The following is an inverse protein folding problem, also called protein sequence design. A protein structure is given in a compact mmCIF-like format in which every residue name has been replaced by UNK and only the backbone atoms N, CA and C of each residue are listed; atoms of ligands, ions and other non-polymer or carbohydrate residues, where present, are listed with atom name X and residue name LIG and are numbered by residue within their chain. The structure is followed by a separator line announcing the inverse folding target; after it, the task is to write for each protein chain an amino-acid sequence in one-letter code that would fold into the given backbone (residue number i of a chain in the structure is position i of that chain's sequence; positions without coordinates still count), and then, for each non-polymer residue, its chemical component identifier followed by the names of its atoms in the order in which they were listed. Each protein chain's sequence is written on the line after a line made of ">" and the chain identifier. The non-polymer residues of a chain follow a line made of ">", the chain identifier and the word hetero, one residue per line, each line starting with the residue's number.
data_IF_843560309294
#
_entry.id   IF_843560309294
#
_cell.length_a   1.000
_cell.length_b   1.000
_cell.length_c   1.000
_cell.angle_alpha   90.00
_cell.angle_beta   90.00
_cell.angle_gamma   90.00
#
_symmetry.space_group_name_H-M   'P 1'
#
loop_
_entity.id
_entity.type
_entity.pdbx_description
1 polymer ?
#
# COMPACT_ATOMS: atom_id res chain seq x y z
N UNK A 1 24.77 -1.56 -12.42
CA UNK A 1 24.90 -0.86 -11.18
C UNK A 1 24.58 1.21 -11.90
N UNK A 2 24.49 1.05 -13.45
CA UNK A 2 24.17 2.68 -13.59
C UNK A 2 23.03 2.96 -13.76
N UNK A 3 21.68 2.21 -13.20
CA UNK A 3 20.36 3.43 -13.19
C UNK A 3 20.18 3.95 -11.62
N UNK A 4 20.92 3.06 -10.77
CA UNK A 4 20.90 3.67 -9.09
C UNK A 4 20.23 5.31 -8.94
N UNK A 5 21.74 5.95 -9.42
CA UNK A 5 22.39 7.29 -9.19
C UNK A 5 20.66 7.70 -10.03
N UNK A 6 20.40 7.80 -11.20
CA UNK A 6 19.43 8.18 -11.93
C UNK A 6 17.98 7.73 -11.50
N UNK A 7 17.40 7.27 -10.49
CA UNK A 7 16.29 6.48 -9.62
C UNK A 7 16.58 7.46 -8.64
N UNK A 8 17.23 7.99 -7.92
CA UNK A 8 17.55 9.17 -6.39
C UNK A 8 17.40 10.22 -7.26
N UNK A 9 17.95 10.50 -8.05
CA UNK A 9 17.14 12.04 -9.12
C UNK A 9 15.97 12.37 -9.42
N UNK A 10 15.04 11.34 -9.08
CA UNK A 10 13.98 11.49 -9.95
C UNK A 10 12.98 12.18 -9.00
N UNK A 11 12.21 13.36 -9.01
CA UNK A 11 11.61 14.25 -8.53
C UNK A 11 10.92 13.78 -8.35
N UNK A 12 10.28 13.61 -6.76
CA UNK A 12 9.29 13.26 -6.03
C UNK A 12 8.31 13.93 -5.32
N UNK A 13 7.57 14.46 -6.90
CA UNK A 13 6.36 15.73 -6.53
C UNK A 13 4.98 15.32 -6.35
N UNK A 14 5.13 14.28 -6.82
CA UNK A 14 3.47 13.41 -6.83
C UNK A 14 2.45 13.27 -5.21
N UNK A 15 3.45 13.52 -4.21
CA UNK A 15 3.37 12.99 -2.56
C UNK A 15 3.31 11.76 -2.00
N UNK A 16 3.14 11.55 -0.81
CA UNK A 16 3.52 10.15 -0.46
C UNK A 16 2.80 8.93 -0.13
N UNK A 17 3.06 7.99 -0.49
CA UNK A 17 2.43 6.16 -0.33
C UNK A 17 3.19 5.08 0.38
N UNK A 18 2.44 4.67 1.60
CA UNK A 18 2.80 3.51 2.09
C UNK A 18 2.19 2.52 1.24
N UNK A 19 3.45 0.93 1.48
CA UNK A 19 3.44 0.19 0.72
C UNK A 19 3.70 -1.11 1.36
N UNK A 20 3.60 -2.15 2.06
CA UNK A 20 3.33 -2.77 2.64
C UNK A 20 2.62 -4.62 2.34
N UNK A 21 3.33 -5.37 2.69
CA UNK A 21 3.14 -6.99 2.58
C UNK A 21 2.13 -6.96 4.27
N UNK A 22 1.19 -7.37 4.07
CA UNK A 22 -0.23 -7.84 5.30
C UNK A 22 0.88 -8.14 6.73
N UNK A 23 0.21 -7.84 7.39
CA UNK A 23 0.75 -8.13 9.06
C UNK A 23 0.72 -9.67 9.16
N UNK A 24 1.69 -10.15 9.48
CA UNK A 24 1.99 -11.53 9.73
C UNK A 24 2.66 -12.10 8.49
N UNK A 25 2.18 -11.41 7.05
CA UNK A 25 2.80 -12.15 5.82
C UNK A 25 4.02 -11.81 5.71
N UNK A 26 4.74 -12.92 5.19
CA UNK A 26 6.30 -12.87 4.72
C UNK A 26 6.22 -12.67 3.04
N UNK A 27 5.36 -12.59 2.28
CA UNK A 27 5.31 -12.71 1.03
C UNK A 27 5.09 -10.96 0.61
N UNK A 28 6.37 -10.72 0.54
CA UNK A 28 6.50 -8.93 0.34
C UNK A 28 6.98 -8.52 -1.51
N UNK A 29 7.34 -9.66 -2.38
CA UNK A 29 7.89 -9.47 -3.88
C UNK A 29 6.67 -9.09 -4.31
N UNK A 30 5.34 -8.48 -4.09
CA UNK A 30 4.45 -7.99 -4.97
C UNK A 30 4.09 -6.52 -4.61
N UNK A 31 4.37 -6.59 -2.89
CA UNK A 31 4.53 -5.31 -2.45
C UNK A 31 5.92 -4.41 -3.07
N UNK A 32 6.69 -5.29 -3.17
CA UNK A 32 8.15 -4.35 -3.30
C UNK A 32 8.15 -3.95 -4.96
N UNK A 33 7.42 -4.89 -6.06
CA UNK A 33 7.06 -4.44 -7.55
C UNK A 33 6.30 -3.31 -7.39
N UNK A 34 5.33 -3.03 -6.49
CA UNK A 34 4.25 -1.93 -6.79
C UNK A 34 4.86 -1.17 -6.27
N UNK A 35 6.57 -0.82 -4.96
CA UNK A 35 7.06 0.46 -4.56
C UNK A 35 7.69 0.87 -5.32
N UNK A 36 8.75 -0.33 -6.08
CA UNK A 36 9.72 0.34 -7.09
C UNK A 36 9.09 1.14 -8.08
N UNK A 37 7.29 0.22 -8.66
CA UNK A 37 7.01 0.92 -9.93
C UNK A 37 6.40 2.74 -9.43
N UNK A 38 6.08 2.54 -7.82
CA UNK A 38 5.62 3.79 -7.87
C UNK A 38 6.42 4.90 -7.56
N UNK A 39 7.59 4.47 -7.01
CA UNK A 39 9.17 5.15 -6.70
C UNK A 39 9.34 5.98 -8.60
N UNK A 40 9.50 5.13 -9.36
CA UNK A 40 9.99 5.12 -10.64
C UNK A 40 8.60 6.26 -11.29
N UNK A 41 7.52 6.03 -11.48
CA UNK A 41 6.24 7.11 -11.37
C UNK A 41 6.34 8.61 -10.70
N UNK A 42 7.44 8.32 -9.59
CA UNK A 42 7.44 9.86 -9.12
C UNK A 42 7.24 10.21 -8.06
N UNK A 43 6.91 8.86 -7.23
CA UNK A 43 5.95 8.90 -5.46
C UNK A 43 6.93 8.79 -4.56
N UNK A 44 6.48 9.50 -3.76
CA UNK A 44 7.70 9.20 -2.39
C UNK A 44 6.82 8.04 -1.79
N UNK A 45 7.43 6.91 -1.85
CA UNK A 45 7.52 5.66 -1.39
C UNK A 45 8.36 5.32 -0.36
N UNK A 46 7.29 4.26 0.70
CA UNK A 46 7.41 4.01 1.76
C UNK A 46 7.40 3.12 1.89
N UNK A 47 8.40 1.84 1.78
CA UNK A 47 8.16 0.16 1.55
C UNK A 47 8.74 0.02 3.08
N UNK A 48 7.33 -0.71 3.90
CA UNK A 48 7.43 -1.40 5.32
C UNK A 48 7.75 -2.94 5.31
N UNK A 49 8.13 -3.49 4.26
CA UNK A 49 8.61 -4.70 4.17
C UNK A 49 7.43 -5.56 4.73
N UNK A 50 7.76 -7.07 4.48
CA UNK A 50 7.03 -8.04 5.47
C UNK A 50 6.77 -8.12 6.59
N UNK A 51 5.41 -8.51 6.96
CA UNK A 51 5.22 -8.66 8.30
C UNK A 51 5.73 -7.55 9.18
N UNK A 52 5.32 -6.26 8.94
CA UNK A 52 5.25 -4.79 9.45
C UNK A 52 4.19 -5.06 10.41
N UNK A 53 4.19 -4.83 11.56
CA UNK A 53 3.17 -4.43 12.94
C UNK A 53 2.16 -3.19 12.36
N UNK A 54 0.94 -3.44 12.64
CA UNK A 54 -0.07 -2.50 12.50
C UNK A 54 0.18 -1.33 12.78
N UNK A 55 0.48 -1.08 14.21
CA UNK A 55 0.60 -0.06 15.03
C UNK A 55 2.26 0.72 14.42
N UNK A 56 2.95 0.21 13.89
CA UNK A 56 4.44 1.05 13.37
C UNK A 56 3.64 1.64 11.68
N UNK A 57 2.74 0.46 10.93
CA UNK A 57 2.25 1.20 10.14
C UNK A 57 1.29 2.87 10.08
N UNK A 58 0.48 2.66 11.32
CA UNK A 58 -0.32 3.59 11.80
C UNK A 58 0.51 5.06 12.22
N UNK A 59 1.39 4.76 12.83
CA UNK A 59 2.66 5.67 13.24
C UNK A 59 3.04 6.52 12.46
N UNK A 60 3.46 5.54 10.91
CA UNK A 60 4.01 5.85 9.75
C UNK A 60 3.37 6.62 9.12
N UNK A 61 2.07 6.64 9.18
CA UNK A 61 0.86 7.43 8.24
C UNK A 61 0.52 8.17 9.26
N UNK A 62 1.19 8.77 10.16
CA UNK A 62 0.96 9.53 11.45
C UNK A 62 1.78 10.54 10.51
N UNK A 63 2.86 9.74 10.36
CA UNK A 63 4.63 11.04 10.35
C UNK A 63 4.58 11.74 9.31
N UNK A 64 4.59 10.65 7.83
CA UNK A 64 4.05 10.88 6.51
C UNK A 64 3.00 11.29 6.23
N UNK A 65 2.10 10.97 6.88
CA UNK A 65 0.75 12.31 5.84
C UNK A 65 0.61 11.36 4.78
N UNK A 66 0.76 10.21 4.60
CA UNK A 66 0.83 9.32 3.16
C UNK A 66 -0.59 9.40 2.71
N UNK A 67 -1.16 9.86 1.46
CA UNK A 67 -2.27 10.07 0.96
C UNK A 67 -2.64 8.40 0.36
N UNK A 68 -1.74 7.48 0.79
CA UNK A 68 -2.57 5.90 -0.11
C UNK A 68 -1.41 5.29 0.91
N UNK A 69 -2.37 4.23 1.71
CA UNK A 69 -1.90 2.74 1.71
C UNK A 69 -2.11 2.13 1.05
N UNK A 70 -1.04 1.13 0.77
CA UNK A 70 -1.33 -0.34 -0.30
C UNK A 70 -0.80 -1.32 0.39
N UNK A 71 -1.43 -2.35 0.71
CA UNK A 71 -1.43 -3.56 1.47
C UNK A 71 -1.97 -4.57 0.36
N UNK A 72 -0.04 -5.67 0.08
CA UNK A 72 -0.46 -6.59 -0.64
C UNK A 72 -0.69 -7.91 0.67
N UNK A 73 -2.00 -8.39 -0.44
CA UNK A 73 -2.23 -10.13 1.09
C UNK A 73 -1.92 -11.20 -0.12
N UNK A 74 -1.12 -12.26 0.10
CA UNK A 74 -1.30 -13.63 -0.51
C UNK A 74 -2.08 -14.47 0.11
N UNK A 75 -2.11 -14.70 1.45
CA UNK A 75 -3.19 -15.69 2.04
C UNK A 75 -3.97 -15.21 2.97
N UNK A 76 -5.55 -16.11 2.35
CA UNK A 76 -7.14 -15.52 2.60
C UNK A 76 -6.74 -15.57 4.50
N UNK A 77 -5.74 -16.38 5.37
CA UNK A 77 -5.86 -16.35 6.70
C UNK A 77 -5.19 -15.20 7.38
N UNK A 78 -4.74 -13.87 6.48
CA UNK A 78 -3.83 -13.52 7.16
C UNK A 78 -4.87 -11.33 6.56
N UNK A 79 -6.36 -12.27 5.78
CA UNK A 79 -7.68 -11.14 6.38
C UNK A 79 -8.34 -10.65 7.36
N UNK A 80 -7.96 -11.15 8.33
CA UNK A 80 -8.46 -10.49 9.69
C UNK A 80 -7.37 -9.47 10.26
N UNK A 81 -6.07 -9.78 10.21
CA UNK A 81 -4.92 -9.11 9.81
C UNK A 81 -4.94 -7.43 9.32
N UNK A 82 -5.35 -7.30 7.80
CA UNK A 82 -5.80 -6.72 7.23
C UNK A 82 -6.76 -6.08 7.34
N UNK A 83 -7.95 -6.59 7.86
CA UNK A 83 -9.32 -5.76 8.90
C UNK A 83 -8.98 -5.15 9.90
N UNK A 84 -7.99 -5.72 10.66
CA UNK A 84 -7.31 -4.51 11.96
C UNK A 84 -6.81 -3.74 11.42
N UNK A 85 -6.09 -3.68 10.67
CA UNK A 85 -4.80 -2.60 10.69
C UNK A 85 -6.13 -1.52 9.72
N UNK A 86 -6.86 -2.05 8.47
CA UNK A 86 -7.67 -0.70 8.71
C UNK A 86 -8.70 0.01 9.29
N UNK A 87 -9.05 -1.04 10.45
CA UNK A 87 -9.67 -0.40 10.97
C UNK A 87 -9.03 0.37 12.49
N UNK A 88 -7.65 -0.11 12.78
CA UNK A 88 -6.70 1.24 13.50
C UNK A 88 -6.40 2.38 12.56
N UNK A 89 -6.37 1.97 11.33
CA UNK A 89 -5.99 3.53 10.65
C UNK A 89 -7.14 4.31 10.75
N UNK A 90 -8.08 4.11 10.33
CA UNK A 90 -9.69 4.49 10.37
C UNK A 90 -9.84 4.96 11.94
N UNK A 91 -9.71 4.49 12.98
CA UNK A 91 -9.67 4.72 14.51
C UNK A 91 -8.59 5.97 14.50
N UNK A 92 -7.74 6.07 13.51
CA UNK A 92 -6.10 7.26 13.97
C UNK A 92 -6.82 8.47 13.19
N UNK A 93 -8.50 8.99 12.79
CA UNK A 93 -8.83 9.70 12.65
C UNK A 93 -7.74 11.21 11.48
N UNK A 94 -7.17 10.24 10.43
CA UNK A 94 -6.33 11.63 10.59
C UNK A 94 -7.19 12.21 8.63
N UNK A 95 -6.32 13.05 9.27
CA UNK A 95 -7.27 14.11 7.99
C UNK A 95 -6.20 15.19 7.17
N UNK A 96 -6.10 14.95 5.33
CA UNK A 96 -7.21 13.93 4.73
C UNK A 96 -6.65 11.94 5.21
N UNK A 97 -7.84 11.47 5.03
CA UNK A 97 -7.51 9.83 5.63
C UNK A 97 -7.26 9.40 4.39
N UNK A 98 -6.38 8.62 4.79
CA UNK A 98 -5.44 8.00 3.45
C UNK A 98 -6.50 6.73 2.61
N UNK A 99 -6.49 6.95 1.36
CA UNK A 99 -6.74 6.06 0.61
C UNK A 99 -6.25 4.38 0.73
N UNK A 100 -7.03 3.66 1.11
CA UNK A 100 -6.68 2.24 0.94
C UNK A 100 -6.89 1.46 0.25
N UNK A 101 -5.64 1.20 -0.38
CA UNK A 101 -5.62 -0.28 -1.66
C UNK A 101 -5.07 -1.56 -1.11
N UNK A 102 -6.26 -2.17 -1.51
CA UNK A 102 -5.39 -3.83 -1.56
C UNK A 102 -5.38 -4.77 -2.79
N UNK A 103 -4.13 -5.30 -2.33
CA UNK A 103 -4.44 -6.27 -3.91
C UNK A 103 -3.26 -7.60 -3.74
N UNK A 104 -3.04 -8.47 -4.43
CA UNK A 104 -2.24 -9.95 -4.30
C UNK A 104 -3.64 -10.99 -4.55
N UNK A 105 -2.78 -12.08 -4.20
CA UNK A 105 -3.68 -13.20 -4.88
C UNK A 105 -5.09 -13.32 -3.68
N UNK A 106 -4.72 -13.43 -2.55
CA UNK A 106 -5.68 -13.51 -1.48
C UNK A 106 -7.35 -12.93 -2.26
N UNK A 107 -7.30 -11.73 -2.90
CA UNK A 107 -8.30 -11.11 -3.66
C UNK A 107 -8.63 -11.97 -4.73
N UNK A 108 -7.88 -12.20 -5.29
CA UNK A 108 -8.63 -13.06 -6.69
C UNK A 108 -9.80 -13.95 -6.63
N UNK A 109 -9.47 -15.15 -5.34
CA UNK A 109 -10.21 -15.68 -5.68
C UNK A 109 -11.90 -15.51 -5.00
N UNK A 110 -12.36 -13.96 -4.54
CA UNK A 110 -13.81 -13.85 -4.08
C UNK A 110 -13.86 -12.25 -4.67
N UNK A 111 -14.33 -12.16 -5.79
CA UNK A 111 -14.79 -10.44 -6.11
C UNK A 111 -15.53 -9.85 -4.97
N UNK A 112 -14.77 -9.37 -4.05
CA UNK A 112 -15.59 -8.95 -2.93
C UNK A 112 -15.25 -8.81 -1.53
N UNK A 113 -14.52 -9.08 -1.52
CA UNK A 113 -13.78 -9.42 -0.20
C UNK A 113 -12.72 -8.18 0.03
N UNK A 114 -12.53 -7.50 -0.74
CA UNK A 114 -11.83 -6.30 -0.40
C UNK A 114 -12.61 -5.42 0.31
N UNK A 115 -13.75 -5.54 -0.18
CA UNK A 115 -15.01 -4.58 0.75
C UNK A 115 -15.04 -5.29 2.44
N UNK A 116 -14.98 -6.03 2.58
CA UNK A 116 -15.11 -6.77 3.56
C UNK A 116 -13.98 -6.20 4.67
N UNK A 117 -13.15 -5.75 4.22
CA UNK A 117 -12.18 -5.65 5.24
C UNK A 117 -12.06 -3.90 5.03
N UNK A 118 -12.69 -3.41 4.61
CA UNK A 118 -12.92 -1.91 4.51
C UNK A 118 -12.27 -1.09 3.76
N UNK A 119 -11.11 -1.76 2.65
CA UNK A 119 -10.66 -1.13 1.77
C UNK A 119 -10.99 -0.27 0.63
N UNK A 120 -10.52 0.63 -0.01
CA UNK A 120 -11.13 1.95 -0.65
C UNK A 120 -11.46 1.36 -2.24
N UNK A 121 -10.22 0.27 -2.60
CA UNK A 121 -9.87 -0.27 -3.88
C UNK A 121 -9.51 -1.38 -3.78
N UNK A 122 -9.59 -2.94 -4.81
CA UNK A 122 -8.24 -3.20 -5.53
C UNK A 122 -8.42 -3.42 -6.56
N UNK A 123 -7.04 -4.07 -6.53
CA UNK A 123 -5.85 -3.65 -7.62
C UNK A 123 -5.76 -5.44 -7.78
N UNK A 124 -5.94 -5.98 -9.28
CA UNK A 124 -5.34 -7.34 -9.47
C UNK A 124 -3.76 -7.12 -10.00
N UNK A 125 -2.86 -6.67 -10.15
CA UNK A 125 -1.89 -6.10 -10.40
C UNK A 125 -1.40 -4.63 -10.51
N UNK A 126 0.27 -4.74 -10.18
CA UNK A 126 0.66 -3.61 -9.77
C UNK A 126 0.60 -2.34 -10.52
N UNK A 127 0.66 -2.43 -11.80
CA UNK A 127 0.24 -1.75 -13.17
C UNK A 127 -1.37 -1.08 -12.77
N UNK A 128 -2.33 -1.82 -12.34
CA UNK A 128 -3.67 -1.39 -11.93
C UNK A 128 -3.59 -0.48 -11.09
N UNK A 129 -3.04 -0.56 -9.52
CA UNK A 129 -2.83 0.10 -8.54
C UNK A 129 -1.68 1.39 -8.87
N UNK A 130 -1.22 1.44 -9.67
CA UNK A 130 -0.64 2.70 -10.09
C UNK A 130 -1.85 3.33 -10.90
N UNK A 131 -2.39 2.44 -11.91
CA UNK A 131 -3.27 3.68 -12.70
C UNK A 131 -4.61 4.20 -11.29
N UNK A 132 -4.91 3.44 -10.42
CA UNK A 132 -6.06 3.57 -9.81
C UNK A 132 -4.97 4.94 -8.94
N UNK A 133 -4.16 4.68 -8.51
CA UNK A 133 -3.43 5.94 -7.51
C UNK A 133 -2.95 7.34 -8.30
N UNK A 134 -2.84 7.11 -9.57
CA UNK A 134 -2.32 8.46 -10.85
C UNK A 134 -3.71 8.94 -10.75
N UNK A 135 -4.77 8.22 -10.85
CA UNK A 135 -6.05 8.45 -11.20
C UNK A 135 -6.80 9.48 -10.35
N UNK A 136 -6.26 9.49 -8.84
CA UNK A 136 -6.77 10.18 -7.99
C UNK A 136 -5.64 11.40 -7.68
N UNK A 137 -5.24 12.31 -9.11
CA UNK A 137 -4.16 13.14 -8.71
C UNK A 137 -4.63 14.25 -7.19
N UNK A 138 -3.41 15.17 -7.15
CA UNK A 138 -3.81 16.00 -6.18
C UNK A 138 -4.18 17.14 -6.73
#
# INVERSE_FOLDING_TARGET
>A
AHYYPQILDLPRQKGQVIVTASPGELHEIGARILADLLELSGWDTYYTGASTPATSIVELLVQTQARFLCISTTLLESLPAVTELIAQVRAANLSPAPKILVGGQAYLYAPGLWRQVGADWFADSAHEGIRYIESIQP
#
